data_IF_656057836273
#
_entry.id   IF_656057836273
#
_cell.length_a   1.000
_cell.length_b   1.000
_cell.length_c   1.000
_cell.angle_alpha   90.00
_cell.angle_beta   90.00
_cell.angle_gamma   90.00
#
_symmetry.space_group_name_H-M   'P 1'
#
loop_
_entity.id
_entity.type
_entity.pdbx_description
1 polymer ?
#
# COMPACT_ATOMS: atom_id res chain seq x y z
N UNK A 1 -13.47 -53.64 4.48
CA UNK A 1 -14.05 -53.19 5.20
C UNK A 1 -14.04 -52.56 6.99
N UNK A 2 -12.70 -53.36 7.65
CA UNK A 2 -12.26 -52.85 9.24
C UNK A 2 -11.20 -51.90 8.76
N UNK A 3 -9.91 -52.19 7.49
CA UNK A 3 -9.32 -51.19 6.88
C UNK A 3 -9.72 -50.10 6.30
N UNK A 4 -10.66 -50.23 5.08
CA UNK A 4 -10.84 -49.11 4.41
C UNK A 4 -11.92 -48.06 5.60
N UNK A 5 -12.35 -48.19 6.79
CA UNK A 5 -13.07 -47.44 7.53
C UNK A 5 -11.99 -46.86 8.34
N UNK A 6 -10.72 -47.29 8.83
CA UNK A 6 -9.61 -46.56 9.24
C UNK A 6 -8.95 -45.30 8.38
N UNK A 7 -8.75 -46.16 7.12
CA UNK A 7 -8.23 -45.20 6.08
C UNK A 7 -9.02 -43.92 6.01
N UNK A 8 -10.66 -43.89 5.86
CA UNK A 8 -11.37 -42.79 5.72
C UNK A 8 -11.51 -42.31 6.86
N UNK A 9 -11.45 -42.61 8.14
CA UNK A 9 -11.29 -41.98 9.09
C UNK A 9 -10.05 -41.28 9.18
N UNK A 10 -8.81 -41.48 8.69
CA UNK A 10 -7.50 -40.73 8.99
C UNK A 10 -7.17 -39.69 7.56
N UNK A 11 -8.19 -40.15 6.54
CA UNK A 11 -8.53 -39.03 5.71
C UNK A 11 -9.33 -37.58 5.54
N UNK A 12 -10.46 -37.89 6.92
CA UNK A 12 -11.29 -37.23 7.52
C UNK A 12 -10.58 -36.36 7.98
N UNK A 13 -9.96 -36.46 8.99
CA UNK A 13 -9.11 -35.69 10.46
C UNK A 13 -7.67 -35.36 9.79
N UNK A 14 -7.07 -35.71 8.34
CA UNK A 14 -6.10 -34.56 7.77
C UNK A 14 -6.70 -33.23 6.83
N UNK A 15 -7.92 -33.98 6.09
CA UNK A 15 -8.88 -32.81 5.77
C UNK A 15 -9.50 -31.60 6.90
N UNK A 16 -9.36 -32.27 7.95
CA UNK A 16 -10.09 -31.27 8.95
C UNK A 16 -9.12 -30.14 9.78
N UNK A 17 -7.72 -31.02 10.09
CA UNK A 17 -6.36 -30.40 10.39
C UNK A 17 -6.26 -29.30 9.44
N UNK A 18 -5.91 -29.81 8.10
CA UNK A 18 -5.78 -28.80 6.97
C UNK A 18 -6.69 -27.43 6.63
N UNK A 19 -8.41 -27.77 6.84
CA UNK A 19 -9.05 -26.58 6.93
C UNK A 19 -9.02 -25.86 8.23
N UNK A 20 -8.89 -25.89 9.72
CA UNK A 20 -7.98 -25.78 10.28
C UNK A 20 -7.11 -24.70 10.49
N UNK A 21 -5.87 -25.32 9.41
CA UNK A 21 -5.05 -24.48 9.15
C UNK A 21 -4.82 -23.06 8.09
N UNK A 22 -6.08 -23.69 7.22
CA UNK A 22 -6.48 -22.47 6.61
C UNK A 22 -7.53 -21.57 7.27
N UNK A 23 -8.19 -21.58 7.50
CA UNK A 23 -9.15 -20.72 8.57
C UNK A 23 -7.82 -20.15 10.13
N UNK A 24 -6.85 -20.50 10.31
CA UNK A 24 -6.18 -19.98 11.13
C UNK A 24 -4.76 -19.17 10.45
N UNK A 25 -4.80 -19.54 9.12
CA UNK A 25 -4.21 -18.55 8.28
C UNK A 25 -5.25 -17.34 7.72
N UNK A 26 -6.34 -17.85 7.47
CA UNK A 26 -7.17 -16.68 7.15
C UNK A 26 -7.69 -15.63 8.18
N UNK A 27 -7.62 -16.20 9.64
CA UNK A 27 -7.79 -15.45 11.02
C UNK A 27 -6.34 -14.29 11.07
N UNK A 28 -5.19 -15.13 10.61
CA UNK A 28 -4.19 -14.29 10.83
C UNK A 28 -4.16 -13.00 9.99
N UNK A 29 -4.35 -13.20 8.34
CA UNK A 29 -4.43 -12.35 7.18
C UNK A 29 -5.93 -11.61 7.60
N UNK A 30 -6.69 -11.49 8.43
CA UNK A 30 -7.74 -10.66 8.77
C UNK A 30 -7.10 -9.63 9.89
N UNK A 31 -5.69 -10.16 10.95
CA UNK A 31 -5.65 -9.55 12.01
C UNK A 31 -4.99 -8.82 11.25
N UNK A 32 -4.13 -8.38 10.19
CA UNK A 32 -3.59 -7.22 9.34
C UNK A 32 -4.05 -6.07 8.97
N UNK A 33 -5.55 -6.78 8.33
CA UNK A 33 -6.72 -5.75 7.45
C UNK A 33 -7.57 -5.23 8.68
N UNK A 34 -7.99 -6.08 9.88
CA UNK A 34 -8.87 -4.45 10.72
C UNK A 34 -7.69 -4.12 11.59
N UNK A 35 -6.34 -3.94 11.66
CA UNK A 35 -5.50 -2.73 11.99
C UNK A 35 -5.28 -1.75 10.72
N UNK A 36 -6.43 -1.03 10.24
CA UNK A 36 -5.99 0.39 9.70
C UNK A 36 -5.57 1.37 10.82
N UNK A 37 -4.14 1.51 11.16
CA UNK A 37 -4.04 2.14 12.13
C UNK A 37 -4.82 3.57 12.59
N UNK A 38 -4.60 2.96 13.92
CA UNK A 38 -4.88 3.68 14.81
C UNK A 38 -4.15 3.54 15.98
N UNK A 39 -2.55 3.63 15.51
CA UNK A 39 -1.28 3.96 15.94
C UNK A 39 -1.05 5.64 16.53
N UNK A 40 -2.20 5.96 17.49
CA UNK A 40 -1.81 7.30 17.72
C UNK A 40 -0.70 7.63 18.89
N UNK A 41 0.69 7.54 17.73
CA UNK A 41 1.35 7.95 18.44
C UNK A 41 1.64 9.47 19.16
N UNK A 42 1.90 9.17 20.48
CA UNK A 42 1.30 10.42 21.89
C UNK A 42 1.71 11.78 21.44
N UNK A 43 3.14 11.46 20.35
CA UNK A 43 3.14 12.50 19.77
C UNK A 43 3.38 12.29 18.04
N UNK A 44 2.88 13.50 17.33
CA UNK A 44 2.54 13.84 16.10
C UNK A 44 4.01 13.62 15.43
N UNK A 45 3.79 12.89 14.12
CA UNK A 45 4.80 12.58 13.17
C UNK A 45 5.81 13.75 12.43
N UNK A 46 6.69 13.69 12.95
CA UNK A 46 7.46 14.82 13.11
C UNK A 46 8.44 15.58 11.25
N UNK A 47 8.03 14.25 10.91
CA UNK A 47 8.82 14.04 10.13
C UNK A 47 7.92 13.70 8.74
N UNK A 48 7.84 14.23 6.96
CA UNK A 48 7.09 14.04 6.02
C UNK A 48 8.34 13.40 5.08
N UNK A 49 7.67 12.77 4.05
CA UNK A 49 8.46 12.43 2.90
C UNK A 49 7.84 12.29 1.78
N UNK A 50 8.48 13.06 0.45
CA UNK A 50 7.98 13.04 -0.87
C UNK A 50 8.54 11.83 -1.88
N UNK A 51 7.80 11.10 -2.06
CA UNK A 51 8.15 9.95 -2.72
C UNK A 51 8.02 10.04 -4.22
N UNK A 52 8.54 9.69 -4.51
CA UNK A 52 8.18 9.91 -6.74
C UNK A 52 8.47 7.86 -6.71
N UNK A 53 6.97 7.29 -7.64
CA UNK A 53 7.20 6.27 -7.80
C UNK A 53 7.16 6.12 -8.99
N UNK A 54 8.07 5.09 -10.05
CA UNK A 54 8.01 5.08 -11.05
C UNK A 54 7.80 3.40 -11.16
N UNK A 55 6.58 3.32 -11.94
CA UNK A 55 5.68 2.18 -12.74
C UNK A 55 5.83 2.11 -13.77
N UNK A 56 6.21 0.55 -14.48
CA UNK A 56 6.45 0.28 -15.80
C UNK A 56 4.76 -0.54 -16.12
N UNK A 57 3.91 -0.64 -17.16
CA UNK A 57 2.68 -0.71 -17.37
C UNK A 57 2.74 -1.99 -18.32
N UNK A 58 2.45 -3.28 -18.27
CA UNK A 58 2.49 -4.49 -19.38
C UNK A 58 1.11 -4.69 -20.10
N UNK A 59 1.49 -5.28 -21.05
CA UNK A 59 0.30 -5.47 -22.01
C UNK A 59 -0.86 -6.07 -21.41
N UNK A 60 -0.76 -6.56 -20.45
CA UNK A 60 -1.97 -7.04 -19.77
C UNK A 60 -2.28 -6.20 -18.23
N UNK A 61 -2.17 -4.72 -18.56
CA UNK A 61 -2.74 -3.75 -17.78
C UNK A 61 -1.87 -4.20 -16.10
N UNK A 62 -0.52 -4.76 -15.91
CA UNK A 62 0.09 -5.05 -14.39
C UNK A 62 0.59 -3.46 -14.28
N UNK A 63 0.71 -2.82 -13.26
CA UNK A 63 1.36 -1.93 -12.94
C UNK A 63 2.54 -2.60 -12.13
N UNK A 64 4.08 -2.32 -12.39
CA UNK A 64 5.46 -3.38 -12.03
C UNK A 64 5.53 -2.05 -11.45
N UNK A 65 6.34 -1.51 -10.29
CA UNK A 65 6.91 -0.69 -9.65
C UNK A 65 8.64 -0.87 -10.04
N UNK A 66 9.35 0.21 -10.62
CA UNK A 66 10.62 0.00 -10.73
C UNK A 66 11.52 0.67 -9.93
N UNK A 67 11.17 1.93 -9.45
CA UNK A 67 11.77 2.41 -8.30
C UNK A 67 10.82 3.49 -7.18
N UNK A 68 11.53 3.68 -6.39
CA UNK A 68 10.62 4.42 -5.28
C UNK A 68 12.45 6.09 -4.85
N UNK A 69 12.13 6.97 -5.53
CA UNK A 69 13.08 8.04 -5.27
C UNK A 69 12.88 9.06 -4.07
N UNK A 70 13.76 8.96 -3.06
CA UNK A 70 13.39 10.00 -1.82
C UNK A 70 12.81 11.85 -2.53
N UNK A 71 13.64 11.95 -3.60
CA UNK A 71 13.85 13.05 -4.09
C UNK A 71 13.92 12.91 -5.14
N UNK A 72 12.22 12.70 -5.78
CA UNK A 72 11.97 13.46 -7.40
C UNK A 72 12.17 15.00 -7.49
N UNK A 73 12.17 14.64 -9.02
CA UNK A 73 12.81 16.01 -9.61
C UNK A 73 11.03 17.37 -9.43
N UNK A 74 11.59 18.66 -8.33
CA UNK A 74 9.90 19.26 -8.72
C UNK A 74 10.45 20.36 -9.78
N UNK A 75 11.09 20.26 -10.81
CA UNK A 75 11.24 21.35 -11.83
C UNK A 75 10.20 21.37 -12.73
N UNK A 76 9.81 22.36 -13.05
CA UNK A 76 8.73 22.92 -14.22
C UNK A 76 9.74 22.97 -15.60
N UNK A 77 9.53 22.39 -16.42
CA UNK A 77 10.00 22.95 -17.61
C UNK A 77 10.38 22.12 -18.69
N UNK A 78 9.68 22.25 -20.26
CA UNK A 78 8.81 21.63 -20.98
C UNK A 78 9.82 22.45 -22.15
N UNK A 79 9.34 22.14 -23.60
CA UNK A 79 9.57 22.37 -24.70
C UNK A 79 8.03 22.87 -25.49
N UNK A 80 7.76 22.06 -24.95
CA UNK A 80 6.05 22.89 -25.62
C UNK A 80 5.39 23.17 -23.81
N UNK A 81 4.66 24.46 -23.99
CA UNK A 81 4.23 25.24 -23.53
C UNK A 81 2.92 24.83 -22.52
N UNK A 82 2.10 23.67 -23.50
CA UNK A 82 0.75 23.03 -22.73
C UNK A 82 1.75 22.37 -22.10
N UNK A 83 2.19 21.22 -22.18
CA UNK A 83 2.73 20.46 -21.18
C UNK A 83 3.25 21.20 -20.55
N UNK A 84 4.12 22.20 -20.31
CA UNK A 84 5.04 22.90 -19.10
C UNK A 84 3.63 23.10 -18.32
N UNK A 85 3.09 23.96 -18.55
CA UNK A 85 1.69 24.30 -17.87
C UNK A 85 0.82 23.28 -16.92
N UNK A 86 0.51 21.89 -17.44
CA UNK A 86 0.33 20.58 -17.31
C UNK A 86 1.01 19.91 -15.90
N UNK A 87 2.51 20.19 -16.23
CA UNK A 87 3.64 20.06 -15.31
C UNK A 87 3.54 20.81 -13.91
N UNK A 88 3.26 21.79 -14.08
CA UNK A 88 3.25 23.02 -13.29
C UNK A 88 2.41 22.73 -12.21
N UNK A 89 1.18 22.75 -12.88
CA UNK A 89 -0.24 22.36 -12.09
C UNK A 89 -0.14 21.27 -11.14
N UNK A 90 0.26 19.84 -12.27
CA UNK A 90 -0.01 18.49 -11.20
C UNK A 90 1.24 18.24 -9.87
N UNK A 91 2.28 19.51 -10.42
CA UNK A 91 2.95 19.52 -8.87
C UNK A 91 3.04 20.28 -8.47
N UNK A 92 2.24 21.35 -8.62
CA UNK A 92 2.04 22.40 -7.36
C UNK A 92 0.76 21.85 -6.47
N UNK A 93 -0.21 21.33 -7.19
CA UNK A 93 -0.87 20.79 -6.66
C UNK A 93 -0.86 19.68 -5.21
N UNK A 94 0.21 18.48 -5.86
CA UNK A 94 0.89 18.12 -4.92
C UNK A 94 1.69 18.69 -3.42
N UNK A 95 2.02 19.86 -4.08
CA UNK A 95 2.85 20.45 -2.68
C UNK A 95 1.42 21.30 -1.85
N UNK A 96 0.34 21.59 -2.62
CA UNK A 96 -0.42 22.33 -1.82
C UNK A 96 -1.10 21.30 -1.06
N UNK A 97 -1.42 20.03 -1.62
CA UNK A 97 -2.44 19.31 -0.56
C UNK A 97 -1.44 18.20 0.07
N UNK A 98 -0.21 18.54 0.03
CA UNK A 98 0.60 17.74 1.29
C UNK A 98 0.58 19.03 2.12
N UNK A 99 1.17 20.15 2.06
CA UNK A 99 1.29 21.22 3.06
C UNK A 99 -0.46 21.51 3.58
N UNK A 100 -1.43 21.30 3.26
CA UNK A 100 -3.16 20.89 3.69
C UNK A 100 -3.01 19.99 4.60
N UNK A 101 -2.50 18.42 4.15
CA UNK A 101 -2.62 17.31 4.93
C UNK A 101 -1.86 17.48 5.75
N UNK A 102 -0.48 18.07 6.29
CA UNK A 102 0.52 18.03 7.06
C UNK A 102 -0.51 19.34 7.88
N UNK A 103 -1.03 19.55 7.88
CA UNK A 103 -1.63 21.65 8.50
C UNK A 103 -0.66 21.84 8.72
N UNK A 104 0.16 22.55 7.80
CA UNK A 104 1.45 23.16 8.33
C UNK A 104 0.99 24.79 7.95
N UNK A 105 -0.59 25.31 7.75
CA UNK A 105 -0.40 26.82 8.15
C UNK A 105 -0.71 26.48 9.67
N UNK A 106 -1.52 25.90 10.55
CA UNK A 106 -1.90 25.90 12.08
C UNK A 106 -0.94 25.16 12.72
N UNK A 107 0.21 24.12 12.26
CA UNK A 107 0.57 23.84 13.01
C UNK A 107 2.13 24.73 13.80
N UNK A 108 1.86 25.74 13.67
CA UNK A 108 3.67 26.85 13.86
C UNK A 108 3.04 27.78 15.20
N UNK A 109 1.26 28.04 15.16
CA UNK A 109 0.95 29.00 15.38
C UNK A 109 0.35 28.58 17.09
#
# INVERSE_FOLDING_TARGET
EKEEKEEEEEEERTSEEENEKIKGKHQIFNQYHSSSIEYKSRFPAQCFELLGLDFLIDENMHPWLLEANGTPSMAVGHCDSTVEALIETAKLDVARDMSKLLDLENRFR
#
